data_IF_542205681712
#
_entry.id   IF_542205681712
#
_cell.length_a   1.000
_cell.length_b   1.000
_cell.length_c   1.000
_cell.angle_alpha   90.00
_cell.angle_beta   90.00
_cell.angle_gamma   90.00
#
_symmetry.space_group_name_H-M   'P 1'
#
loop_
_entity.id
_entity.type
_entity.pdbx_description
1 polymer ?
#
# COMPACT_ATOMS: atom_id res chain seq x y z
N UNK A 1 4.82 -24.83 27.19
CA UNK A 1 5.81 -23.62 27.60
C UNK A 1 6.94 -23.97 26.27
N UNK A 2 6.78 -23.35 25.66
CA UNK A 2 8.43 -23.54 24.28
C UNK A 2 9.23 -22.84 24.58
N UNK A 3 10.56 -23.39 24.82
CA UNK A 3 11.34 -23.04 25.22
C UNK A 3 12.14 -21.60 24.14
N UNK A 4 12.81 -20.16 25.04
CA UNK A 4 13.13 -19.36 24.06
C UNK A 4 14.29 -19.41 22.65
N UNK A 5 15.01 -20.76 22.71
CA UNK A 5 16.02 -21.20 21.85
C UNK A 5 15.14 -22.03 20.87
N UNK A 6 13.87 -22.50 20.76
CA UNK A 6 13.38 -22.91 19.95
C UNK A 6 12.44 -21.40 18.99
N UNK A 7 12.33 -20.45 19.18
CA UNK A 7 11.95 -19.02 18.91
C UNK A 7 13.02 -18.28 18.48
N UNK A 8 14.02 -18.70 18.87
CA UNK A 8 15.81 -18.06 18.17
C UNK A 8 15.90 -18.57 16.62
N UNK A 9 15.67 -20.22 16.66
CA UNK A 9 16.13 -20.80 15.78
C UNK A 9 14.67 -20.60 14.63
N UNK A 10 13.59 -20.54 14.81
CA UNK A 10 12.77 -20.57 13.72
C UNK A 10 12.77 -19.22 13.25
N UNK A 11 13.27 -17.99 14.15
CA UNK A 11 13.62 -16.39 13.63
C UNK A 11 14.94 -16.18 12.84
N UNK A 12 15.56 -16.97 13.00
CA UNK A 12 16.77 -17.50 12.08
C UNK A 12 16.39 -17.82 10.75
N UNK A 13 15.69 -19.07 11.01
CA UNK A 13 15.07 -19.83 9.31
C UNK A 13 14.24 -18.72 9.29
N UNK A 14 13.64 -18.43 9.36
CA UNK A 14 12.39 -17.37 8.82
C UNK A 14 13.53 -16.34 8.35
N UNK A 15 14.95 -15.23 8.93
CA UNK A 15 15.48 -14.88 8.21
C UNK A 15 16.20 -15.18 6.80
N UNK A 16 16.02 -16.15 7.19
CA UNK A 16 17.75 -17.34 5.99
C UNK A 16 16.26 -17.43 4.71
N UNK A 17 15.20 -17.56 4.95
CA UNK A 17 14.00 -18.13 3.99
C UNK A 17 13.81 -16.78 2.97
N UNK A 18 13.50 -15.36 4.83
CA UNK A 18 13.06 -14.39 3.52
C UNK A 18 14.21 -13.60 2.88
N UNK A 19 15.41 -14.11 2.97
CA UNK A 19 16.50 -13.63 2.31
C UNK A 19 17.04 -14.62 0.66
N UNK A 20 15.81 -16.07 0.95
CA UNK A 20 16.21 -16.68 -0.44
C UNK A 20 14.60 -16.75 -1.49
N UNK A 21 14.23 -15.74 -1.27
CA UNK A 21 12.47 -15.10 -2.21
C UNK A 21 12.76 -13.79 -2.62
N UNK A 22 13.51 -14.20 -3.79
CA UNK A 22 13.82 -13.00 -4.78
C UNK A 22 14.21 -11.73 -4.00
N UNK A 23 15.13 -11.62 -2.79
CA UNK A 23 15.33 -10.29 -1.66
C UNK A 23 16.55 -9.65 -2.08
N UNK A 24 17.48 -9.68 -3.49
CA UNK A 24 18.61 -9.40 -3.34
C UNK A 24 18.10 -7.77 -4.05
N UNK A 25 19.36 -7.06 -3.05
CA UNK A 25 18.82 -4.86 -3.44
C UNK A 25 19.63 -5.30 -5.30
N UNK A 26 19.37 -3.95 -6.02
CA UNK A 26 19.25 -3.99 -6.86
C UNK A 26 20.45 -2.95 -7.13
N UNK A 27 21.39 -2.91 -7.48
CA UNK A 27 22.73 -1.96 -7.79
C UNK A 27 22.65 -1.85 -9.52
N UNK A 28 22.36 -0.18 -9.22
CA UNK A 28 22.81 -0.01 -10.86
C UNK A 28 23.81 1.44 -10.70
N UNK A 29 24.49 1.70 -11.56
CA UNK A 29 25.18 3.30 -11.85
C UNK A 29 25.69 3.65 -10.09
N UNK A 30 25.89 2.98 -9.78
CA UNK A 30 26.72 3.12 -7.73
C UNK A 30 25.52 3.12 -6.96
N UNK A 31 23.96 3.12 -7.34
CA UNK A 31 22.61 3.34 -6.53
C UNK A 31 22.40 2.01 -6.22
N UNK A 32 21.60 1.75 -4.59
CA UNK A 32 21.17 0.51 -4.42
C UNK A 32 19.58 0.77 -4.31
N UNK A 33 19.29 -0.28 -4.88
CA UNK A 33 17.17 -0.55 -4.56
C UNK A 33 16.90 -1.66 -4.04
N UNK A 34 16.04 -1.19 -3.19
CA UNK A 34 15.52 -2.00 -2.08
C UNK A 34 14.67 -2.99 -2.98
N UNK A 35 14.47 -4.48 -2.24
CA UNK A 35 13.22 -5.45 -2.42
C UNK A 35 12.17 -4.31 -2.08
N UNK A 36 10.95 -4.78 -2.66
CA UNK A 36 9.52 -4.09 -2.47
C UNK A 36 8.93 -4.84 -0.66
N UNK A 37 9.53 -6.03 -0.16
CA UNK A 37 9.60 -6.66 1.02
C UNK A 37 10.92 -6.81 1.08
N UNK A 38 11.59 -6.43 2.41
CA UNK A 38 12.51 -6.71 3.40
C UNK A 38 12.22 -6.97 4.70
N UNK A 39 11.48 -6.64 5.09
CA UNK A 39 10.64 -6.91 6.49
C UNK A 39 12.12 -6.73 7.58
N UNK A 40 12.04 -5.65 7.47
CA UNK A 40 13.41 -4.75 8.38
C UNK A 40 13.47 -3.24 8.38
N UNK A 41 13.51 -2.45 9.20
CA UNK A 41 14.25 -0.98 8.94
C UNK A 41 15.89 -1.36 8.96
N UNK A 42 16.31 -0.36 7.64
CA UNK A 42 17.23 -0.01 7.65
C UNK A 42 17.76 1.04 8.32
N UNK A 43 19.34 0.99 8.83
CA UNK A 43 19.82 2.28 9.33
C UNK A 43 19.36 3.99 8.78
N UNK A 44 19.21 4.31 7.49
CA UNK A 44 18.91 4.90 6.97
C UNK A 44 17.17 5.56 7.67
N UNK A 45 16.32 4.52 7.77
CA UNK A 45 14.91 4.66 7.87
C UNK A 45 14.55 4.70 9.36
N UNK A 46 15.56 3.71 9.69
CA UNK A 46 15.22 4.22 11.80
C UNK A 46 15.56 5.70 11.81
N UNK A 47 17.14 6.43 11.60
CA UNK A 47 17.44 7.60 11.31
C UNK A 47 16.09 8.53 10.77
N UNK A 48 15.50 8.20 9.94
CA UNK A 48 14.58 8.60 9.38
C UNK A 48 13.13 8.79 10.53
N UNK A 49 13.01 8.03 11.06
CA UNK A 49 11.81 7.78 11.66
C UNK A 49 12.03 8.26 13.55
N UNK A 50 13.31 8.71 13.68
CA UNK A 50 14.17 9.68 14.73
C UNK A 50 13.76 11.34 14.39
N UNK A 51 14.27 11.64 13.19
CA UNK A 51 14.25 12.57 12.61
C UNK A 51 12.99 13.78 12.32
N UNK A 52 12.36 13.03 11.55
CA UNK A 52 10.82 13.07 11.13
C UNK A 52 9.22 12.45 11.37
N UNK A 53 9.73 11.90 12.48
CA UNK A 53 8.66 11.03 13.44
C UNK A 53 8.70 11.23 14.67
N UNK A 54 10.11 11.32 15.28
CA UNK A 54 10.66 11.91 16.89
C UNK A 54 10.35 10.64 17.81
N UNK A 55 10.16 8.96 16.63
CA UNK A 55 10.12 8.21 17.06
C UNK A 55 11.20 7.36 18.04
N UNK A 56 10.92 7.54 19.24
CA UNK A 56 11.97 6.79 20.54
C UNK A 56 11.93 5.54 20.92
N UNK A 57 12.56 4.75 21.47
CA UNK A 57 11.72 3.45 22.31
C UNK A 57 10.69 3.53 23.48
N UNK A 58 10.93 4.88 24.31
CA UNK A 58 10.26 5.47 25.46
C UNK A 58 8.95 6.07 25.04
N UNK A 59 8.70 6.74 23.44
CA UNK A 59 7.71 7.16 22.92
C UNK A 59 6.63 6.52 22.32
N UNK A 60 7.36 5.51 21.50
CA UNK A 60 6.63 3.90 21.37
C UNK A 60 6.12 3.19 21.84
N UNK A 61 6.55 2.73 23.46
CA UNK A 61 6.04 2.19 23.96
C UNK A 61 4.93 3.23 24.38
N UNK A 62 5.21 4.24 25.24
CA UNK A 62 3.73 5.37 25.63
C UNK A 62 2.97 5.60 24.62
N UNK A 63 2.90 5.86 23.67
CA UNK A 63 2.11 6.50 22.30
C UNK A 63 1.00 5.30 22.15
N UNK A 64 2.04 3.52 21.97
CA UNK A 64 1.05 2.89 21.76
C UNK A 64 -0.11 2.43 23.06
N UNK A 65 0.44 2.29 23.91
CA UNK A 65 -0.26 2.55 25.47
C UNK A 65 -1.82 3.46 25.40
N UNK A 66 -1.16 4.67 25.36
CA UNK A 66 -2.11 5.91 25.08
C UNK A 66 -3.38 5.28 23.88
N UNK A 67 -2.76 5.00 22.86
CA UNK A 67 -3.55 4.46 22.12
C UNK A 67 -4.32 3.38 21.99
N UNK A 68 -3.95 2.43 22.42
CA UNK A 68 -4.79 1.21 23.15
C UNK A 68 -5.82 1.57 23.96
N UNK A 69 -5.40 2.21 25.09
CA UNK A 69 -6.73 3.05 26.18
C UNK A 69 -7.76 3.74 25.24
N UNK A 70 -7.46 4.62 24.37
CA UNK A 70 -8.58 5.38 24.03
C UNK A 70 -9.14 4.12 23.31
N UNK A 71 -8.59 3.60 22.30
CA UNK A 71 -9.54 1.82 21.55
C UNK A 71 -10.23 1.42 22.45
N UNK A 72 -9.81 0.92 23.84
CA UNK A 72 -10.71 0.45 24.88
C UNK A 72 -11.88 1.10 25.21
N UNK A 73 -11.41 2.51 25.27
CA UNK A 73 -12.61 3.28 26.09
C UNK A 73 -13.72 3.61 25.27
N UNK A 74 -13.63 3.58 23.56
CA UNK A 74 -14.81 3.72 22.68
C UNK A 74 -15.75 2.55 21.68
N UNK A 75 -16.80 2.60 22.11
CA UNK A 75 -17.71 1.90 21.88
C UNK A 75 -17.89 1.00 20.16
N UNK A 76 -17.10 2.09 19.30
CA UNK A 76 -16.80 1.44 18.14
C UNK A 76 -15.40 0.34 17.59
N UNK A 77 -14.63 0.28 18.69
CA UNK A 77 -14.05 -0.34 19.18
C UNK A 77 -14.35 -1.96 19.37
N UNK A 78 -15.20 -2.02 20.71
CA UNK A 78 -15.52 -2.72 21.28
C UNK A 78 -15.20 -4.56 20.78
N UNK A 79 -14.82 -5.06 21.21
CA UNK A 79 -14.93 -6.40 20.96
C UNK A 79 -13.49 -6.71 19.56
N UNK A 80 -12.64 -5.69 19.66
CA UNK A 80 -11.40 -5.31 18.41
C UNK A 80 -9.90 -5.89 19.36
N UNK A 81 -9.55 -6.65 18.78
CA UNK A 81 -8.05 -7.11 19.37
C UNK A 81 -6.98 -6.66 18.36
N UNK A 82 -6.48 -5.30 18.43
CA UNK A 82 -5.89 -4.69 17.60
C UNK A 82 -4.19 -5.14 17.70
N UNK A 83 -3.20 -5.88 17.12
CA UNK A 83 -2.20 -5.99 17.26
C UNK A 83 -1.36 -4.78 16.67
N UNK A 84 -0.16 -4.98 17.60
CA UNK A 84 1.00 -3.86 17.44
C UNK A 84 1.14 -3.07 16.26
N UNK A 85 1.62 -4.05 15.29
CA UNK A 85 2.15 -3.09 14.12
C UNK A 85 1.27 -2.87 13.13
N UNK A 86 -0.22 -3.19 13.84
CA UNK A 86 -1.02 -2.06 12.85
C UNK A 86 -1.11 -0.78 13.44
N UNK A 87 -1.20 -0.81 14.84
CA UNK A 87 -1.00 0.36 15.78
C UNK A 87 0.09 1.23 15.55
N UNK A 88 1.09 0.53 15.21
CA UNK A 88 2.38 1.33 14.41
C UNK A 88 2.08 1.63 13.35
N UNK A 89 1.49 1.66 12.36
CA UNK A 89 1.63 2.14 11.04
C UNK A 89 0.35 3.31 11.21
N UNK A 90 -0.68 3.36 11.97
CA UNK A 90 -1.21 4.54 12.44
C UNK A 90 -0.61 5.39 12.99
N UNK A 91 0.09 5.32 14.44
CA UNK A 91 1.14 6.13 14.98
C UNK A 91 2.34 6.89 13.74
N UNK A 92 2.73 6.19 13.12
CA UNK A 92 3.97 6.43 12.13
C UNK A 92 3.39 7.31 10.83
N UNK A 93 2.29 6.99 10.33
CA UNK A 93 1.15 7.70 9.53
C UNK A 93 0.99 9.01 9.85
N UNK A 94 0.50 9.31 11.37
CA UNK A 94 0.22 10.33 11.95
C UNK A 94 1.23 11.20 12.89
N UNK A 95 2.56 10.82 12.57
CA UNK A 95 3.44 10.98 13.13
C UNK A 95 3.54 11.09 14.89
N UNK A 96 2.97 10.16 15.24
CA UNK A 96 2.53 9.98 17.09
C UNK A 96 1.61 10.92 17.47
N UNK A 97 0.84 11.58 16.57
CA UNK A 97 -0.22 12.40 17.36
C UNK A 97 -1.65 11.53 17.37
N UNK A 98 -1.78 10.62 18.65
CA UNK A 98 -2.54 9.80 19.00
C UNK A 98 -3.57 9.70 18.85
N UNK A 99 -4.35 11.16 19.22
CA UNK A 99 -6.01 11.43 18.65
C UNK A 99 -6.28 10.95 17.24
N UNK A 100 -4.94 11.44 16.44
CA UNK A 100 -5.29 11.60 14.96
C UNK A 100 -5.39 9.91 14.70
N UNK A 101 -3.95 9.53 15.35
CA UNK A 101 -4.53 7.87 14.21
C UNK A 101 -5.65 7.27 15.16
N UNK A 102 -6.16 7.41 16.19
CA UNK A 102 -7.36 7.38 17.16
C UNK A 102 -8.44 7.14 15.90
N UNK A 103 -8.39 8.09 15.68
CA UNK A 103 -9.57 9.24 14.55
C UNK A 103 -9.46 8.42 13.24
N UNK A 104 -8.33 7.88 12.78
CA UNK A 104 -8.02 7.09 11.58
C UNK A 104 -8.41 6.22 11.86
N UNK A 105 -8.36 5.24 12.90
CA UNK A 105 -8.68 3.97 12.90
C UNK A 105 -10.33 4.01 13.45
N UNK A 106 -10.70 4.75 13.58
CA UNK A 106 -11.84 5.09 13.71
C UNK A 106 -12.98 4.85 12.27
N UNK A 107 -12.31 5.54 11.64
CA UNK A 107 -12.79 5.89 10.28
C UNK A 107 -12.67 4.74 9.06
N UNK A 108 -11.55 4.07 9.84
CA UNK A 108 -11.25 2.31 8.97
C UNK A 108 -12.60 1.21 9.26
N UNK A 109 -12.80 1.90 10.56
CA UNK A 109 -13.60 0.64 11.33
C UNK A 109 -15.29 0.76 10.74
N UNK A 110 -15.67 2.17 10.55
CA UNK A 110 -16.81 2.58 9.73
C UNK A 110 -16.61 2.49 8.55
N UNK A 111 -15.62 2.32 7.43
CA UNK A 111 -15.76 1.67 6.18
C UNK A 111 -15.76 0.40 6.40
N UNK A 112 -15.17 -0.28 7.11
CA UNK A 112 -15.41 -1.59 7.05
C UNK A 112 -16.84 -1.98 7.78
N UNK A 113 -17.57 -1.20 8.27
CA UNK A 113 -19.28 -1.77 8.93
C UNK A 113 -20.08 -1.12 7.70
N UNK A 114 -19.45 -0.46 7.02
CA UNK A 114 -20.45 0.42 5.86
C UNK A 114 -20.42 -0.37 4.48
N UNK A 115 -19.03 -0.51 4.32
CA UNK A 115 -18.63 -0.91 2.65
C UNK A 115 -18.22 -2.37 2.70
N UNK A 116 -18.72 -3.53 1.81
CA UNK A 116 -18.13 -4.66 1.73
C UNK A 116 -16.62 -5.14 0.55
N UNK A 117 -16.26 -4.53 1.07
CA UNK A 117 -14.79 -4.17 0.46
C UNK A 117 -13.64 -5.02 0.88
N UNK A 118 -13.44 -5.36 2.44
CA UNK A 118 -12.47 -5.97 3.24
C UNK A 118 -12.83 -7.38 3.27
N UNK A 119 -13.84 -8.26 2.67
CA UNK A 119 -13.63 -9.41 2.28
C UNK A 119 -12.65 -10.19 1.55
N UNK A 120 -12.58 -11.36 1.23
CA UNK A 120 -11.30 -11.88 0.26
C UNK A 120 -12.24 -12.28 -1.12
N UNK A 121 -11.05 -12.17 -1.37
CA UNK A 121 -11.11 -12.26 -2.99
C UNK A 121 -11.52 -13.76 -3.43
N UNK A 122 -12.31 -14.61 -4.46
CA UNK A 122 -12.10 -15.63 -4.75
C UNK A 122 -10.50 -16.15 -6.04
N UNK A 123 -10.44 -17.03 -5.52
CA UNK A 123 -9.12 -17.64 -6.54
C UNK A 123 -9.25 -17.27 -7.69
N UNK A 124 -10.44 -17.86 -8.08
CA UNK A 124 -10.76 -17.73 -10.11
C UNK A 124 -10.47 -16.23 -10.24
N UNK A 125 -10.59 -15.48 -9.53
CA UNK A 125 -10.20 -13.83 -10.21
C UNK A 125 -8.71 -13.63 -10.08
N UNK A 126 -7.84 -14.23 -9.11
CA UNK A 126 -6.56 -14.01 -8.65
C UNK A 126 -5.46 -14.12 -10.17
N UNK A 127 -5.82 -15.09 -11.16
CA UNK A 127 -5.22 -15.38 -11.98
C UNK A 127 -5.53 -14.83 -13.72
N UNK A 128 -6.71 -14.29 -13.18
CA UNK A 128 -7.47 -13.49 -14.80
C UNK A 128 -6.35 -12.31 -14.83
N UNK A 129 -6.68 -12.26 -16.44
CA UNK A 129 -5.74 -11.14 -17.12
C UNK A 129 -6.36 -9.80 -16.50
N UNK A 130 -7.77 -9.49 -16.32
CA UNK A 130 -7.60 -8.13 -15.67
C UNK A 130 -7.51 -8.46 -14.12
N UNK A 131 -7.20 -9.28 -13.28
CA UNK A 131 -6.31 -8.65 -11.97
C UNK A 131 -4.90 -8.01 -12.25
N UNK A 132 -3.94 -8.30 -13.66
CA UNK A 132 -3.04 -7.57 -14.11
C UNK A 132 -3.30 -6.17 -14.16
N UNK A 133 -4.40 -5.61 -14.12
CA UNK A 133 -4.31 -4.08 -14.07
C UNK A 133 -4.23 -3.21 -12.57
N UNK A 134 -3.43 -3.80 -11.80
CA UNK A 134 -2.28 -3.43 -10.50
C UNK A 134 -1.40 -4.33 -10.48
N UNK A 135 -0.44 -3.54 -10.06
CA UNK A 135 1.37 -4.12 -10.05
C UNK A 135 1.74 -3.82 -8.62
N UNK A 136 2.76 -4.23 -7.65
CA UNK A 136 3.45 -4.11 -7.06
C UNK A 136 5.24 -4.39 -7.88
N UNK A 137 5.72 -3.42 -8.11
CA UNK A 137 7.28 -3.36 -8.51
C UNK A 137 8.37 -4.49 -7.46
N UNK A 138 8.73 -5.13 -7.91
CA UNK A 138 9.83 -6.16 -7.54
C UNK A 138 10.66 -4.84 -6.43
N UNK A 139 10.81 -3.93 -6.92
CA UNK A 139 12.06 -2.83 -6.34
C UNK A 139 11.21 -1.65 -5.80
N UNK A 140 11.58 -1.01 -4.54
CA UNK A 140 11.80 0.24 -4.40
C UNK A 140 11.77 1.40 -5.19
N UNK A 141 11.73 2.48 -5.03
CA UNK A 141 12.10 3.71 -5.71
C UNK A 141 13.09 4.28 -5.04
N UNK A 142 14.06 4.80 -5.35
CA UNK A 142 15.27 5.70 -4.92
C UNK A 142 15.18 6.26 -3.57
N UNK A 143 13.94 6.58 -3.09
CA UNK A 143 13.89 7.24 -2.20
C UNK A 143 13.19 6.20 -1.31
N UNK A 144 13.09 4.87 -1.19
CA UNK A 144 12.45 3.53 -0.91
C UNK A 144 10.65 3.58 -0.91
N UNK A 145 10.35 4.48 -1.19
CA UNK A 145 8.79 4.28 -1.63
C UNK A 145 8.35 3.09 -2.01
N UNK A 146 7.49 2.07 -1.65
CA UNK A 146 7.01 1.18 -2.51
C UNK A 146 6.49 1.86 -3.54
N UNK A 147 6.47 0.88 -5.21
CA UNK A 147 5.53 1.55 -6.44
C UNK A 147 4.99 0.66 -7.30
N UNK A 148 3.68 1.50 -6.99
CA UNK A 148 2.57 0.87 -7.85
C UNK A 148 2.49 1.11 -9.32
N UNK A 149 1.92 0.53 -10.09
CA UNK A 149 1.39 0.91 -11.33
C UNK A 149 0.01 0.12 -11.58
N UNK A 150 -1.10 1.27 -11.36
CA UNK A 150 -2.45 0.93 -11.77
C UNK A 150 -2.93 1.22 -13.24
N UNK A 151 -2.88 0.22 -14.31
CA UNK A 151 -3.08 0.04 -15.60
C UNK A 151 -4.55 -0.29 -15.96
N UNK A 152 -5.26 1.14 -15.97
CA UNK A 152 -6.58 0.84 -15.98
C UNK A 152 -7.44 0.29 -17.05
N UNK A 153 -6.84 0.26 -18.12
CA UNK A 153 -6.97 -0.36 -19.94
C UNK A 153 -7.28 -1.64 -19.87
N UNK A 154 -6.66 -2.58 -18.50
CA UNK A 154 -6.50 -3.84 -18.10
C UNK A 154 -7.40 -4.38 -18.00
N UNK A 155 -8.29 -3.74 -17.08
CA UNK A 155 -8.93 -4.11 -16.20
C UNK A 155 -10.64 -4.52 -17.05
N UNK A 156 -10.94 -5.95 -17.01
CA UNK A 156 -12.26 -5.67 -18.09
C UNK A 156 -13.15 -6.56 -16.95
N UNK A 157 -14.61 -5.08 -16.70
CA UNK A 157 -15.28 -5.69 -15.47
C UNK A 157 -16.21 -7.02 -15.95
N UNK A 158 -16.06 -7.76 -16.50
CA UNK A 158 -16.96 -8.86 -17.19
C UNK A 158 -16.09 -10.04 -16.66
N UNK A 159 -14.93 -9.89 -16.78
CA UNK A 159 -14.03 -10.76 -16.17
C UNK A 159 -14.03 -10.68 -14.46
N UNK A 160 -13.42 -9.46 -13.45
CA UNK A 160 -12.91 -9.09 -12.46
C UNK A 160 -14.22 -7.97 -12.36
N UNK A 161 -15.23 -8.55 -11.62
CA UNK A 161 -16.36 -7.58 -11.18
C UNK A 161 -15.86 -6.63 -10.54
N UNK A 162 -16.40 -5.26 -10.77
CA UNK A 162 -15.94 -4.55 -9.69
C UNK A 162 -15.77 -4.19 -8.59
N UNK A 163 -17.05 -5.14 -7.90
CA UNK A 163 -16.57 -5.77 -6.16
C UNK A 163 -15.36 -6.15 -6.12
N UNK A 164 -14.99 -6.91 -6.76
CA UNK A 164 -13.95 -7.91 -6.39
C UNK A 164 -12.48 -7.27 -7.13
N UNK A 165 -12.83 -5.72 -7.31
CA UNK A 165 -11.79 -4.97 -8.15
C UNK A 165 -11.30 -4.16 -6.80
N UNK A 166 -12.55 -3.56 -6.25
CA UNK A 166 -12.47 -2.72 -4.77
C UNK A 166 -11.76 -3.53 -3.94
N UNK A 167 -12.08 -4.74 -3.37
CA UNK A 167 -11.24 -5.99 -2.33
C UNK A 167 -10.03 -6.29 -2.83
N UNK A 168 -9.60 -6.36 -4.24
CA UNK A 168 -7.98 -6.63 -4.27
C UNK A 168 -7.52 -5.09 -4.39
N UNK A 169 -7.71 -3.85 -4.87
CA UNK A 169 -7.01 -2.75 -4.41
C UNK A 169 -6.72 -2.47 -2.97
N UNK A 170 -7.90 -2.99 -1.84
CA UNK A 170 -7.71 -3.05 -0.72
C UNK A 170 -6.59 -3.76 -0.35
N UNK A 171 -6.97 -4.76 -0.84
CA UNK A 171 -5.70 -6.52 -0.43
C UNK A 171 -4.54 -5.88 -0.56
N UNK A 172 -4.19 -5.29 -1.98
CA UNK A 172 -3.03 -4.98 -2.29
C UNK A 172 -1.97 -4.22 -1.26
N UNK A 173 -2.92 -2.72 -1.50
CA UNK A 173 -2.70 -2.00 -0.39
C UNK A 173 -2.06 -2.29 1.32
N UNK A 174 -2.74 -2.84 1.68
CA UNK A 174 -2.52 -3.78 3.35
C UNK A 174 -1.51 -4.70 3.25
N UNK A 175 -1.53 -5.04 2.50
CA UNK A 175 -0.37 -6.22 1.87
C UNK A 175 0.99 -5.42 2.27
N UNK A 176 0.97 -4.82 1.05
CA UNK A 176 2.16 -3.68 0.74
C UNK A 176 2.71 -3.10 2.54
N UNK A 177 1.31 -2.33 3.16
CA UNK A 177 2.18 -1.78 4.16
C UNK A 177 2.23 -2.90 5.83
N UNK A 178 2.06 -3.84 5.69
CA UNK A 178 3.01 -4.61 6.45
C UNK A 178 4.76 -4.82 6.59
N UNK A 179 5.47 -4.11 5.26
CA UNK A 179 6.65 -3.55 5.35
C UNK A 179 6.98 -2.54 5.96
N UNK A 180 7.76 -2.59 7.02
CA UNK A 180 8.31 -1.74 7.76
C UNK A 180 8.48 -0.12 7.10
N UNK A 181 8.97 -0.42 6.03
CA UNK A 181 9.99 0.40 5.04
C UNK A 181 8.64 1.06 4.49
N UNK A 182 7.84 0.18 3.90
CA UNK A 182 6.70 1.01 3.28
C UNK A 182 5.77 2.00 4.30
N UNK A 183 5.49 1.73 5.68
CA UNK A 183 4.71 2.33 6.56
C UNK A 183 5.61 3.75 6.83
N UNK A 184 7.26 3.87 7.03
CA UNK A 184 7.59 5.00 6.64
C UNK A 184 7.79 5.65 5.51
N UNK A 185 8.45 5.53 4.24
CA UNK A 185 8.35 6.14 3.09
C UNK A 185 7.46 6.16 2.24
N UNK A 186 6.30 5.11 2.42
CA UNK A 186 5.03 5.45 1.63
C UNK A 186 5.31 4.74 -0.05
N UNK A 187 4.22 5.21 -0.43
CA UNK A 187 3.76 5.16 -1.95
C UNK A 187 4.46 6.01 -2.85
N UNK A 188 4.36 5.52 -3.88
CA UNK A 188 4.05 6.58 -5.15
C UNK A 188 3.10 5.34 -6.54
N UNK A 189 2.54 6.27 -6.92
CA UNK A 189 1.45 5.33 -7.63
C UNK A 189 1.70 5.95 -8.85
N UNK A 190 1.45 5.06 -9.99
CA UNK A 190 1.43 5.49 -11.16
C UNK A 190 0.39 5.06 -12.04
N UNK A 191 -0.91 5.69 -12.49
CA UNK A 191 -1.97 5.83 -12.64
C UNK A 191 -2.11 5.88 -14.74
N UNK A 192 -1.46 4.44 -15.28
CA UNK A 192 -1.25 4.12 -16.39
C UNK A 192 -2.87 4.21 -17.06
N UNK A 193 -3.27 5.35 -18.22
CA UNK A 193 -5.14 5.19 -18.79
C UNK A 193 -5.24 5.01 -19.91
N UNK A 194 -4.24 4.53 -20.67
CA UNK A 194 -3.74 3.75 -21.76
C UNK A 194 -4.85 2.66 -22.16
N UNK A 195 -5.98 2.61 -22.70
CA UNK A 195 -6.60 1.23 -23.65
C UNK A 195 -8.15 1.60 -22.09
N UNK A 196 -8.55 2.54 -21.28
CA UNK A 196 -9.26 2.93 -20.51
C UNK A 196 -10.63 3.48 -21.64
N UNK A 197 -11.21 3.06 -21.62
CA UNK A 197 -12.83 2.81 -22.42
C UNK A 197 -13.86 3.46 -21.68
N UNK A 198 -15.19 4.01 -21.86
CA UNK A 198 -16.37 4.22 -21.83
C UNK A 198 -16.70 3.05 -20.68
N UNK A 199 -16.08 1.27 -20.70
CA UNK A 199 -16.23 0.29 -20.21
C UNK A 199 -16.15 0.31 -18.76
N UNK A 200 -14.75 1.08 -18.61
CA UNK A 200 -14.07 1.60 -17.27
C UNK A 200 -14.88 2.84 -16.62
N UNK A 201 -14.71 4.09 -17.84
CA UNK A 201 -14.91 4.90 -17.04
C UNK A 201 -16.67 5.58 -16.49
N UNK A 202 -17.46 4.43 -16.61
CA UNK A 202 -18.80 4.42 -15.94
C UNK A 202 -18.67 4.30 -14.60
N UNK A 203 -17.91 3.34 -14.23
CA UNK A 203 -17.49 3.38 -12.68
C UNK A 203 -16.91 3.91 -12.55
N UNK A 204 -16.31 4.89 -12.96
CA UNK A 204 -15.91 6.53 -12.08
C UNK A 204 -16.83 7.65 -11.76
N UNK A 205 -17.67 7.27 -11.24
CA UNK A 205 -18.89 7.90 -10.27
C UNK A 205 -18.32 8.88 -9.02
N UNK A 206 -18.97 9.78 -8.96
CA UNK A 206 -18.33 10.17 -7.74
C UNK A 206 -18.67 9.84 -6.51
N UNK A 207 -19.27 8.90 -6.40
CA UNK A 207 -19.01 7.91 -5.53
C UNK A 207 -18.08 6.90 -5.02
N UNK A 208 -18.05 6.17 -6.20
CA UNK A 208 -16.87 5.59 -6.33
C UNK A 208 -15.72 5.96 -6.08
N UNK A 209 -15.31 7.33 -6.84
CA UNK A 209 -14.07 7.79 -6.75
C UNK A 209 -13.59 8.84 -5.51
N UNK A 210 -14.76 9.30 -4.82
CA UNK A 210 -14.77 9.07 -3.44
C UNK A 210 -14.60 8.01 -2.39
N UNK A 211 -15.10 7.00 -2.81
CA UNK A 211 -14.73 6.07 -1.92
C UNK A 211 -13.39 5.19 -2.07
N UNK A 212 -13.03 5.08 -3.22
CA UNK A 212 -11.79 4.67 -3.35
C UNK A 212 -10.51 5.87 -3.22
N UNK A 213 -10.81 7.48 -2.81
CA UNK A 213 -10.28 8.74 -2.35
C UNK A 213 -10.06 8.05 -0.96
N UNK A 214 -11.37 7.91 -0.08
CA UNK A 214 -11.90 8.19 1.01
C UNK A 214 -10.85 6.86 1.59
N UNK A 215 -11.03 5.44 1.05
CA UNK A 215 -10.59 3.85 1.44
C UNK A 215 -9.17 4.34 1.56
N UNK A 216 -8.34 4.74 0.44
CA UNK A 216 -6.94 4.60 0.48
C UNK A 216 -5.68 5.93 1.11
N UNK A 217 -7.10 7.00 0.82
CA UNK A 217 -5.99 8.37 1.41
C UNK A 217 -6.40 8.31 2.68
N UNK A 218 -7.43 8.99 3.37
CA UNK A 218 -7.99 9.01 4.66
C UNK A 218 -8.31 7.92 5.60
N UNK A 219 -8.54 6.79 5.08
CA UNK A 219 -8.56 5.50 5.86
C UNK A 219 -7.59 4.57 6.75
N UNK A 220 -6.48 4.49 5.39
CA UNK A 220 -5.30 3.71 5.55
C UNK A 220 -4.40 4.34 5.98
N UNK A 221 -3.34 3.78 7.24
CA UNK A 221 -2.37 4.10 6.82
C UNK A 221 -1.01 4.37 6.28
N UNK A 222 -1.38 4.81 5.16
CA UNK A 222 -0.45 4.88 3.86
C UNK A 222 -0.03 6.33 3.86
N UNK A 223 1.26 6.38 3.87
CA UNK A 223 2.09 7.71 3.28
C UNK A 223 2.02 7.71 1.54
N UNK A 224 1.39 8.50 1.05
CA UNK A 224 1.05 8.89 -0.54
C UNK A 224 2.27 10.10 -0.95
N UNK A 225 3.60 9.53 -1.63
CA UNK A 225 4.47 10.70 -1.71
C UNK A 225 3.86 11.22 -2.87
N UNK A 226 3.61 10.57 -4.26
CA UNK A 226 3.89 10.63 -5.44
C UNK A 226 2.77 10.44 -6.51
N UNK A 227 1.28 11.03 -7.01
CA UNK A 227 0.61 10.51 -7.95
C UNK A 227 1.06 10.69 -9.40
N UNK A 228 1.35 9.87 -10.10
CA UNK A 228 1.33 10.17 -11.72
C UNK A 228 0.74 9.77 -12.60
N UNK A 229 0.10 10.25 -13.01
CA UNK A 229 -0.82 9.92 -14.54
C UNK A 229 -0.37 9.86 -15.70
N UNK A 230 -0.75 8.79 -16.59
CA UNK A 230 -0.06 8.68 -18.33
C UNK A 230 -1.54 8.61 -18.57
N UNK A 231 -1.28 9.63 -19.41
CA UNK A 231 -2.76 9.76 -20.32
C UNK A 231 -2.45 10.78 -21.06
N UNK A 232 -3.59 10.65 -21.57
CA UNK A 232 -4.21 11.20 -22.83
C UNK A 232 -5.21 12.17 -22.09
N UNK A 233 -4.89 13.42 -22.41
CA UNK A 233 -5.01 14.39 -22.04
C UNK A 233 -7.41 14.78 -21.12
N UNK A 234 -7.87 14.15 -22.30
CA UNK A 234 -9.23 14.14 -21.86
C UNK A 234 -9.71 13.00 -20.92
N UNK A 235 -9.42 11.91 -20.95
CA UNK A 235 -9.87 11.36 -19.75
C UNK A 235 -9.63 11.79 -18.37
N UNK A 236 -7.96 12.00 -18.35
CA UNK A 236 -7.53 12.78 -16.94
C UNK A 236 -8.55 13.95 -16.70
N UNK A 237 -8.77 15.07 -17.32
CA UNK A 237 -9.67 15.94 -17.24
C UNK A 237 -11.13 15.27 -16.61
N UNK A 238 -11.45 14.46 -17.04
CA UNK A 238 -12.77 13.76 -16.44
C UNK A 238 -12.87 13.81 -15.04
N UNK A 239 -11.72 12.46 -14.51
CA UNK A 239 -11.40 11.80 -13.52
C UNK A 239 -11.12 13.10 -12.30
N UNK A 240 -10.22 14.00 -13.06
CA UNK A 240 -9.67 15.12 -11.83
C UNK A 240 -11.01 15.83 -11.55
N UNK A 241 -11.81 16.30 -12.74
CA UNK A 241 -13.09 17.09 -12.18
C UNK A 241 -13.40 16.64 -11.15
N UNK A 242 -14.17 15.27 -10.90
CA UNK A 242 -14.29 14.47 -10.05
C UNK A 242 -13.82 14.97 -8.59
N UNK A 243 -12.40 14.09 -8.94
CA UNK A 243 -11.69 13.88 -7.69
C UNK A 243 -11.16 15.38 -7.00
N UNK A 244 -10.62 16.38 -7.83
CA UNK A 244 -9.99 17.51 -7.21
C UNK A 244 -10.81 18.11 -6.35
N UNK A 245 -11.88 18.52 -5.87
CA UNK A 245 -12.98 18.94 -4.66
C UNK A 245 -12.57 18.38 -3.58
N UNK A 246 -12.61 16.88 -3.98
CA UNK A 246 -12.18 16.02 -2.27
C UNK A 246 -10.86 15.73 -1.72
N UNK A 247 -9.63 16.14 -2.84
CA UNK A 247 -8.22 16.02 -2.24
C UNK A 247 -8.08 17.43 -1.54
N UNK A 248 -7.17 17.17 -0.51
CA UNK A 248 -6.44 18.18 -0.18
C UNK A 248 -5.14 18.86 -0.91
N UNK A 249 -5.08 20.04 -0.52
CA UNK A 249 -3.99 21.05 -1.25
C UNK A 249 -2.46 20.12 -1.33
N UNK A 250 -1.93 19.26 -0.08
CA UNK A 250 -1.15 18.75 -0.03
C UNK A 250 -1.23 17.60 -0.68
N UNK A 251 -2.02 16.95 -1.59
CA UNK A 251 -2.26 15.38 -1.88
C UNK A 251 -2.24 16.03 -3.71
N UNK A 252 -2.91 17.35 -4.02
CA UNK A 252 -2.93 17.67 -5.00
C UNK A 252 -1.76 18.13 -5.95
N UNK A 253 -1.19 19.21 -4.97
CA UNK A 253 0.93 18.82 -4.96
C UNK A 253 1.34 17.95 -5.36
N UNK A 254 0.96 16.58 -4.97
CA UNK A 254 1.86 15.13 -5.51
C UNK A 254 1.39 14.99 -6.85
N UNK A 255 0.34 15.48 -7.52
CA UNK A 255 -0.50 14.79 -8.76
C UNK A 255 0.69 15.08 -9.60
N UNK A 256 1.24 14.52 -10.58
CA UNK A 256 1.92 14.76 -11.77
C UNK A 256 1.20 14.17 -12.82
N UNK A 257 1.27 15.17 -14.19
CA UNK A 257 0.65 14.43 -15.15
C UNK A 257 1.83 14.42 -16.46
N UNK A 258 1.59 13.14 -17.33
CA UNK A 258 2.55 12.93 -17.78
C UNK A 258 1.94 12.59 -19.27
N UNK A 259 2.34 13.40 -20.31
CA UNK A 259 1.80 12.80 -21.98
C UNK A 259 2.31 11.72 -22.33
N UNK A 260 3.36 10.92 -22.11
CA UNK A 260 4.13 9.80 -22.40
C UNK A 260 4.59 9.21 -21.10
N UNK A 261 4.89 7.24 -21.66
CA UNK A 261 6.06 6.86 -20.56
C UNK A 261 7.70 7.45 -20.20
N UNK A 262 7.71 8.06 -21.34
CA UNK A 262 9.22 8.45 -21.43
C UNK A 262 9.74 9.20 -20.57
N UNK A 263 8.68 10.55 -20.00
CA UNK A 263 8.42 11.54 -18.88
C UNK A 263 8.76 10.37 -17.47
N UNK A 264 8.55 9.36 -17.55
CA UNK A 264 8.60 8.90 -16.14
C UNK A 264 9.87 8.52 -15.90
N UNK A 265 10.68 8.45 -16.80
CA UNK A 265 12.02 8.48 -16.24
C UNK A 265 12.62 9.87 -15.70
N UNK A 266 12.59 10.81 -15.63
CA UNK A 266 12.67 11.87 -15.45
C UNK A 266 12.62 11.50 -13.26
N UNK A 267 11.56 10.90 -12.71
CA UNK A 267 11.18 10.46 -11.95
C UNK A 267 11.30 9.21 -11.02
N UNK A 268 11.37 7.98 -12.04
CA UNK A 268 11.93 6.80 -11.75
C UNK A 268 12.88 5.88 -12.56
N UNK A 269 14.43 5.77 -12.04
CA UNK A 269 15.25 4.91 -13.06
C UNK A 269 15.07 3.65 -13.91
N UNK A 270 15.43 3.67 -15.01
CA UNK A 270 14.90 2.85 -15.70
C UNK A 270 15.03 1.18 -15.39
N UNK A 271 16.62 1.12 -14.29
CA UNK A 271 16.50 0.19 -13.79
C UNK A 271 15.27 -0.76 -12.61
N UNK A 272 14.31 0.24 -12.71
CA UNK A 272 13.62 -0.17 -11.15
C UNK A 272 11.96 -0.04 -12.42
N UNK A 273 11.81 -0.21 -13.58
CA UNK A 273 10.80 0.09 -14.47
C UNK A 273 10.61 -0.72 -15.02
N UNK A 274 9.36 -1.29 -15.93
CA UNK A 274 9.16 -2.52 -16.68
C UNK A 274 9.75 -2.13 -18.09
N UNK A 275 9.69 -3.11 -18.67
CA UNK A 275 10.02 -2.92 -20.28
C UNK A 275 8.85 -2.65 -21.35
N UNK A 276 7.43 -3.04 -20.67
CA UNK A 276 6.72 -2.32 -21.33
C UNK A 276 6.72 -1.00 -21.25
N UNK A 277 6.61 -0.22 -20.39
CA UNK A 277 7.11 1.64 -20.09
C UNK A 277 8.50 1.96 -20.49
N UNK A 278 9.28 0.46 -21.18
CA UNK A 278 10.79 1.14 -21.76
C UNK A 278 11.94 1.15 -20.53
N UNK A 279 11.88 0.54 -19.13
CA UNK A 279 12.80 0.31 -18.45
C UNK A 279 13.54 -1.39 -18.79
N UNK A 280 13.71 -1.55 -17.65
CA UNK A 280 14.84 -2.97 -17.76
C UNK A 280 14.13 -4.40 -17.17
N UNK A 281 13.32 -3.88 -15.85
CA UNK A 281 12.89 -5.04 -15.02
C UNK A 281 11.91 -5.48 -16.47
N UNK A 282 11.97 -7.26 -16.24
CA UNK A 282 10.91 -8.39 -16.85
C UNK A 282 9.93 -8.17 -15.73
N UNK A 283 8.70 -7.80 -15.72
CA UNK A 283 7.44 -8.15 -14.73
C UNK A 283 7.27 -9.73 -14.60
N UNK A 284 7.16 -9.20 -13.15
CA UNK A 284 7.09 -11.25 -12.66
C UNK A 284 5.56 -11.06 -12.32
N UNK A 285 4.99 -12.52 -12.40
CA UNK A 285 3.70 -12.36 -11.98
C UNK A 285 3.42 -12.15 -10.32
N UNK A 286 2.60 -11.25 -10.07
CA UNK A 286 1.88 -11.26 -8.27
C UNK A 286 1.04 -12.34 -8.34
N UNK A 287 0.82 -13.20 -8.78
CA UNK A 287 -0.11 -14.35 -8.17
C UNK A 287 0.47 -14.99 -7.01
N UNK A 288 1.48 -15.27 -7.04
CA UNK A 288 1.55 -15.82 -5.67
C UNK A 288 2.15 -14.96 -4.53
N UNK A 289 2.10 -14.08 -4.49
CA UNK A 289 1.79 -12.76 -3.73
C UNK A 289 0.49 -12.17 -3.47
N UNK A 290 -0.49 -11.94 -4.78
CA UNK A 290 -1.87 -12.07 -4.32
C UNK A 290 -2.48 -12.88 -3.20
N UNK A 291 -2.02 -14.09 -3.79
CA UNK A 291 -2.56 -15.27 -2.99
C UNK A 291 -2.80 -15.24 -1.62
N UNK A 292 -1.04 -14.97 -1.41
CA UNK A 292 -0.36 -14.86 0.44
C UNK A 292 -1.46 -13.51 0.84
N UNK A 293 -1.53 -12.62 -0.03
CA UNK A 293 -2.11 -11.52 0.55
C UNK A 293 -3.52 -11.64 0.70
N UNK A 294 -4.19 -12.43 0.13
CA UNK A 294 -5.83 -12.53 -0.21
C UNK A 294 -5.84 -13.45 1.08
N UNK A 295 -4.97 -14.63 1.06
CA UNK A 295 -5.32 -15.55 2.51
C UNK A 295 -4.82 -15.05 3.92
N UNK A 296 -4.37 -13.73 4.11
CA UNK A 296 -4.00 -13.04 5.16
C UNK A 296 -5.26 -11.86 5.44
N UNK A 297 -5.75 -11.71 4.53
CA UNK A 297 -6.82 -10.91 4.36
C UNK A 297 -8.15 -11.54 5.09
N UNK A 298 -8.03 -12.37 4.69
CA UNK A 298 -9.16 -13.64 5.43
C UNK A 298 -9.29 -13.86 6.49
N UNK A 299 -8.32 -14.28 7.51
CA UNK A 299 -7.91 -13.99 8.60
C UNK A 299 -7.59 -12.70 9.33
N UNK A 300 -7.55 -12.00 8.99
CA UNK A 300 -7.21 -10.70 9.75
C UNK A 300 -7.59 -9.50 8.84
N UNK A 301 -9.25 -9.26 8.81
CA UNK A 301 -9.28 -8.27 7.97
C UNK A 301 -9.21 -6.65 8.89
N UNK A 302 -9.46 -6.59 9.86
CA UNK A 302 -9.59 -5.45 10.66
C UNK A 302 -8.88 -5.60 12.08
N UNK A 303 -7.86 -5.79 12.68
CA UNK A 303 -6.91 -5.90 13.48
C UNK A 303 -5.44 -5.91 13.20
N UNK A 304 -4.61 -6.01 12.04
CA UNK A 304 -3.88 -6.01 12.02
C UNK A 304 -3.21 -7.35 12.19
N UNK A 305 -1.48 -8.17 12.07
CA UNK A 305 -1.12 -9.25 12.06
C UNK A 305 -0.18 -9.47 12.94
N UNK A 306 0.00 -10.45 13.91
CA UNK A 306 1.13 -10.39 14.10
C UNK A 306 2.70 -10.23 14.07
N UNK A 307 3.10 -8.96 13.51
CA UNK A 307 4.32 -9.26 12.88
C UNK A 307 5.77 -9.74 13.89
N UNK A 308 6.54 -10.50 13.51
CA UNK A 308 7.68 -10.99 14.88
C UNK A 308 9.43 -9.43 14.71
N UNK A 309 8.67 -8.57 14.33
CA UNK A 309 10.30 -7.98 14.03
C UNK A 309 10.46 -7.16 15.52
#
# INVERSE_FOLDING_TARGET
>A
MKTPERKAKGLQELRSLLQNMSSKALTTQGKEFLPREIGYLTESAIKKCEEELTETPERKAKELQELRYLLQKNPKSEGIDFYEDFLMGFLRRNKYRVENAHQQILKLIHLHETENIFGGISDEYLDLPSSKFIVLLPMRCQDDCALFICRWGKWDPSELPFEQLKRMLLVLMFQALRDPMTQINGFKIIHDLEGMSFKQLKYCTPSNMYLYYNSTVNCLPARYKEFHFISESYLFKIIWRILNPMMSEKIRNRVYLHNNKEELFHYFPRCIMPKVYGGDIQETSMEDWIKEANKEQKEFTLRGQPNYY
#
